data_IF_936632494631
#
_entry.id   IF_936632494631
#
_cell.length_a   1.000
_cell.length_b   1.000
_cell.length_c   1.000
_cell.angle_alpha   90.00
_cell.angle_beta   90.00
_cell.angle_gamma   90.00
#
_symmetry.space_group_name_H-M   'P 1'
#
loop_
_entity.id
_entity.type
_entity.pdbx_description
1 polymer ?
#
# COMPACT_ATOMS: atom_id res chain seq x y z
N UNK A 1 -19.08 -2.49 28.78
CA UNK A 1 -18.70 -2.31 27.17
C UNK A 1 -17.82 -3.16 27.07
N UNK A 2 -17.99 -4.40 25.55
CA UNK A 2 -17.26 -5.24 25.38
C UNK A 2 -15.81 -5.10 24.76
N UNK A 3 -14.81 -4.73 25.33
CA UNK A 3 -13.40 -4.03 24.65
C UNK A 3 -12.82 -5.11 24.12
N UNK A 4 -13.55 -6.44 23.47
CA UNK A 4 -12.61 -7.22 23.10
C UNK A 4 -13.35 -7.08 21.41
N UNK A 5 -14.83 -6.90 21.35
CA UNK A 5 -15.26 -6.18 19.91
C UNK A 5 -14.59 -4.70 19.38
N UNK A 6 -14.99 -4.00 20.52
CA UNK A 6 -14.00 -2.57 20.58
C UNK A 6 -12.97 -2.98 19.40
N UNK A 7 -12.18 -3.46 20.10
CA UNK A 7 -10.29 -4.05 19.64
C UNK A 7 -10.65 -4.53 18.22
N UNK A 8 -12.16 -5.44 18.12
CA UNK A 8 -11.80 -6.12 16.63
C UNK A 8 -11.99 -5.35 15.65
N UNK A 9 -13.12 -4.45 16.36
CA UNK A 9 -13.72 -3.14 15.10
C UNK A 9 -12.93 -2.29 14.73
N UNK A 10 -11.87 -1.61 15.52
CA UNK A 10 -11.02 -0.82 15.41
C UNK A 10 -9.68 -1.44 14.81
N UNK A 11 -8.99 -2.63 14.89
CA UNK A 11 -8.36 -3.25 13.60
C UNK A 11 -8.58 -3.74 12.48
N UNK A 12 -9.93 -3.80 12.97
CA UNK A 12 -10.37 -4.07 11.17
C UNK A 12 -10.47 -2.43 10.51
N UNK A 13 -10.96 -1.52 10.97
CA UNK A 13 -10.73 -0.12 10.13
C UNK A 13 -9.50 0.37 10.19
N UNK A 14 -8.38 -0.04 10.56
CA UNK A 14 -6.59 0.11 11.07
C UNK A 14 -6.53 -0.24 9.26
N UNK A 15 -7.28 -1.68 9.40
CA UNK A 15 -6.51 -2.50 8.13
C UNK A 15 -7.05 -2.05 6.94
N UNK A 16 -8.28 -1.19 6.85
CA UNK A 16 -9.01 -0.78 5.73
C UNK A 16 -8.22 0.73 5.18
N UNK A 17 -8.07 0.99 6.25
CA UNK A 17 -7.47 2.29 6.07
C UNK A 17 -6.14 2.38 5.47
N UNK A 18 -5.17 1.32 6.14
CA UNK A 18 -3.74 0.82 5.66
C UNK A 18 -3.88 0.33 3.98
N UNK A 19 -4.85 -0.49 4.05
CA UNK A 19 -5.29 -0.65 2.71
C UNK A 19 -5.08 -0.12 1.34
N UNK A 20 -6.55 1.34 1.66
CA UNK A 20 -6.45 2.36 0.87
C UNK A 20 -5.41 3.43 0.60
N UNK A 21 -4.72 3.77 1.95
CA UNK A 21 -3.50 4.14 1.54
C UNK A 21 -2.28 3.46 0.47
N UNK A 22 -2.39 2.05 0.76
CA UNK A 22 -1.52 1.10 -0.22
C UNK A 22 -1.80 1.43 -1.48
N UNK A 23 -3.50 1.45 -1.68
CA UNK A 23 -4.18 1.63 -3.14
C UNK A 23 -3.91 2.89 -3.67
N UNK A 24 -3.88 4.17 -2.57
CA UNK A 24 -3.54 5.40 -3.40
C UNK A 24 -2.13 5.55 -3.82
N UNK A 25 -1.26 5.29 -3.24
CA UNK A 25 0.16 4.89 -3.49
C UNK A 25 0.71 4.16 -4.64
N UNK A 26 -0.22 2.81 -4.71
CA UNK A 26 0.23 2.16 -6.09
C UNK A 26 -0.13 3.20 -7.43
N UNK A 27 -1.48 3.80 -7.49
CA UNK A 27 -1.96 5.09 -8.10
C UNK A 27 -1.20 6.17 -8.49
N UNK A 28 -0.76 6.64 -7.17
CA UNK A 28 0.29 7.47 -7.84
C UNK A 28 1.83 6.86 -8.26
N UNK A 29 1.96 5.96 -7.83
CA UNK A 29 3.27 5.33 -8.32
C UNK A 29 2.76 5.12 -9.75
N UNK A 30 1.70 4.76 -10.21
CA UNK A 30 2.04 4.69 -11.92
C UNK A 30 1.64 5.54 -12.32
N UNK A 31 0.68 6.66 -12.03
CA UNK A 31 0.61 8.33 -12.66
C UNK A 31 2.30 8.14 -12.83
N UNK A 32 3.14 8.17 -11.80
CA UNK A 32 4.46 8.75 -12.08
C UNK A 32 4.96 8.21 -13.42
N UNK A 33 5.29 7.03 -13.13
CA UNK A 33 5.69 5.92 -13.94
C UNK A 33 5.25 6.83 -15.64
N UNK A 34 4.02 6.72 -15.31
CA UNK A 34 3.16 6.91 -16.67
C UNK A 34 3.88 8.46 -17.89
N UNK A 35 3.79 9.54 -16.46
CA UNK A 35 4.44 10.60 -16.54
C UNK A 35 6.11 11.04 -17.14
N UNK A 36 6.99 9.83 -16.52
CA UNK A 36 8.01 9.29 -16.95
C UNK A 36 7.71 8.94 -18.11
N UNK A 37 7.35 7.86 -18.47
CA UNK A 37 7.54 7.34 -19.60
C UNK A 37 7.07 8.41 -21.10
N UNK A 38 6.39 9.35 -20.73
CA UNK A 38 5.66 10.31 -21.53
C UNK A 38 6.36 11.42 -21.56
N UNK A 39 7.53 12.16 -20.73
CA UNK A 39 8.41 12.99 -20.68
C UNK A 39 9.46 12.50 -21.26
N UNK A 40 9.67 11.45 -21.10
CA UNK A 40 11.06 10.49 -21.60
C UNK A 40 11.25 10.63 -23.32
N UNK A 41 9.99 10.57 -23.58
CA UNK A 41 9.48 10.34 -24.77
C UNK A 41 9.89 11.48 -26.03
N UNK A 42 10.25 12.58 -25.65
CA UNK A 42 11.18 13.72 -25.94
C UNK A 42 12.71 13.79 -26.31
N UNK A 43 13.54 13.28 -25.19
CA UNK A 43 14.80 12.82 -25.19
C UNK A 43 15.27 12.11 -26.53
N UNK A 44 16.63 12.38 -27.29
CA UNK A 44 16.97 12.39 -28.44
C UNK A 44 17.90 11.24 -28.25
N UNK A 45 18.24 9.98 -28.25
CA UNK A 45 18.61 8.80 -28.17
C UNK A 45 18.28 7.87 -27.23
N UNK A 46 18.43 6.64 -28.07
CA UNK A 46 17.17 5.43 -27.45
C UNK A 46 18.44 5.23 -26.19
N UNK A 47 19.79 5.61 -26.10
CA UNK A 47 20.53 4.52 -24.62
C UNK A 47 20.36 5.70 -23.57
N UNK A 48 20.12 7.18 -23.81
CA UNK A 48 19.92 7.96 -23.15
C UNK A 48 18.54 8.18 -21.95
N UNK A 49 17.79 7.86 -23.07
CA UNK A 49 16.07 7.70 -22.87
C UNK A 49 16.12 6.78 -21.47
N UNK A 50 16.62 5.60 -22.44
CA UNK A 50 16.78 4.04 -21.39
C UNK A 50 17.52 4.69 -19.79
N UNK A 51 18.61 5.46 -20.22
CA UNK A 51 19.01 5.50 -18.61
C UNK A 51 18.26 6.65 -17.59
N UNK A 52 17.84 7.36 -18.59
CA UNK A 52 16.46 8.40 -17.94
C UNK A 52 15.97 7.87 -17.55
N UNK A 53 14.79 7.12 -17.89
CA UNK A 53 13.84 6.16 -17.59
C UNK A 53 13.87 4.94 -16.29
N UNK A 54 14.95 4.76 -16.52
CA UNK A 54 15.85 3.71 -15.24
C UNK A 54 16.20 4.49 -14.08
N UNK A 55 16.77 5.62 -14.19
CA UNK A 55 17.20 6.32 -12.51
C UNK A 55 15.45 6.95 -11.96
N UNK A 56 14.52 7.31 -13.02
CA UNK A 56 13.21 7.91 -12.17
C UNK A 56 12.24 6.62 -11.67
N UNK A 57 12.46 5.88 -12.72
CA UNK A 57 11.78 4.50 -12.19
C UNK A 57 12.35 3.67 -10.75
N UNK A 58 13.91 3.90 -10.56
CA UNK A 58 14.25 3.61 -9.63
C UNK A 58 13.77 4.41 -8.31
N UNK A 59 13.93 5.72 -8.63
CA UNK A 59 13.38 7.05 -7.39
C UNK A 59 11.59 6.70 -7.21
N UNK A 60 11.15 5.78 -7.98
CA UNK A 60 9.75 5.42 -7.24
C UNK A 60 9.35 4.03 -7.37
N UNK A 61 10.20 3.43 -7.43
CA UNK A 61 10.61 2.32 -6.65
C UNK A 61 10.86 2.15 -5.13
N UNK A 62 11.41 3.43 -4.64
CA UNK A 62 11.77 3.58 -3.25
C UNK A 62 10.59 3.31 -2.03
N UNK A 63 8.84 3.86 -3.74
CA UNK A 63 7.78 3.59 -2.50
C UNK A 63 7.53 3.15 -2.69
N UNK A 64 7.43 1.20 -3.73
CA UNK A 64 7.43 0.19 -3.86
C UNK A 64 7.11 -0.24 -2.48
N UNK A 65 8.12 -0.49 -1.56
CA UNK A 65 8.21 -0.89 -0.34
C UNK A 65 7.30 -0.42 0.90
N UNK A 66 7.01 1.01 1.00
CA UNK A 66 5.84 1.11 2.25
C UNK A 66 4.40 0.73 1.61
N UNK A 67 4.46 0.93 0.34
CA UNK A 67 3.17 0.16 -0.38
C UNK A 67 2.61 -1.39 0.03
N UNK A 68 3.82 -2.05 -0.13
CA UNK A 68 3.50 -3.25 0.07
C UNK A 68 3.63 -3.76 1.40
N UNK A 69 4.23 -2.52 2.82
CA UNK A 69 3.73 -3.34 4.05
C UNK A 69 2.66 -2.60 4.72
N UNK A 70 1.91 -1.27 3.98
CA UNK A 70 0.59 -1.10 3.66
C UNK A 70 -0.25 -2.02 3.48
N UNK A 71 -0.17 -2.93 2.64
CA UNK A 71 -0.93 -3.79 2.05
C UNK A 71 -0.93 -5.59 2.77
N UNK A 72 0.52 -5.63 3.50
CA UNK A 72 0.74 -6.65 4.17
C UNK A 72 0.02 -6.31 5.53
N UNK A 73 0.14 -5.29 6.07
CA UNK A 73 -0.08 -5.09 7.52
C UNK A 73 -1.48 -4.70 7.30
N UNK A 74 -2.44 -4.07 6.34
CA UNK A 74 -3.64 -3.83 6.16
C UNK A 74 -4.28 -5.73 6.24
N UNK A 75 -3.96 -6.38 5.94
CA UNK A 75 -4.47 -7.96 5.67
C UNK A 75 -4.40 -8.68 7.37
N UNK A 76 -2.75 -8.11 7.82
CA UNK A 76 -3.04 -8.64 9.10
C UNK A 76 -3.86 -7.85 10.03
N UNK A 77 -4.23 -6.97 10.16
CA UNK A 77 -5.28 -6.17 10.90
C UNK A 77 -6.76 -6.62 10.48
N UNK A 78 -6.54 -6.70 8.91
CA UNK A 78 -8.08 -7.18 9.08
C UNK A 78 -8.44 -9.15 9.34
N UNK A 79 -7.44 -9.72 9.48
CA UNK A 79 -7.53 -11.20 10.07
C UNK A 79 -7.52 -11.30 11.34
N UNK A 80 -6.94 -10.29 11.91
CA UNK A 80 -6.62 -10.46 13.44
C UNK A 80 -7.81 -9.65 13.81
N UNK A 81 -8.06 -8.63 13.36
CA UNK A 81 -9.34 -7.91 14.33
C UNK A 81 -11.15 -9.20 13.56
N UNK A 82 -11.00 -9.21 12.74
CA UNK A 82 -12.19 -10.51 12.50
C UNK A 82 -11.95 -11.61 13.54
N UNK A 83 -10.87 -11.89 13.78
CA UNK A 83 -10.45 -13.09 14.69
C UNK A 83 -11.01 -13.05 15.98
N UNK A 84 -10.36 -11.45 16.35
CA UNK A 84 -11.14 -10.97 17.50
C UNK A 84 -12.47 -10.30 17.79
N UNK A 85 -12.97 -10.17 16.75
CA UNK A 85 -14.52 -10.08 16.86
C UNK A 85 -15.09 -11.50 17.02
N UNK A 86 -14.87 -12.70 16.51
CA UNK A 86 -15.03 -13.85 16.72
C UNK A 86 -15.09 -14.64 18.00
N UNK A 87 -13.88 -14.65 18.90
CA UNK A 87 -14.18 -14.73 19.75
C UNK A 87 -14.72 -14.50 20.90
N UNK A 88 -15.70 -15.47 21.53
CA UNK A 88 -16.55 -15.58 22.27
C UNK A 88 -15.64 -15.48 23.60
N UNK A 89 -16.29 -14.80 24.61
CA UNK A 89 -15.67 -14.12 26.48
C UNK A 89 -15.79 -15.81 26.55
N UNK A 90 -14.64 -16.14 27.28
CA UNK A 90 -14.34 -17.27 28.33
C UNK A 90 -15.27 -17.18 29.44
N UNK A 91 -16.33 -17.50 29.65
CA UNK A 91 -17.19 -17.65 30.75
C UNK A 91 -16.41 -18.10 31.73
N UNK A 92 -15.50 -17.37 33.15
CA UNK A 92 -14.84 -18.12 33.65
C UNK A 92 -16.29 -17.98 34.66
#
# INVERSE_FOLDING_TARGET
MNYWKLGGFLSLIIGLVLLGYGIYGSYRMADARQDIDSTTKYIPGKSFRGFVQDEFHGEVDKYRVPVILCYVGGVVFLVGGFFLLRKKPKSS
#
